data_IF_288007145019
#
_entry.id   IF_288007145019
#
_cell.length_a   1.000
_cell.length_b   1.000
_cell.length_c   1.000
_cell.angle_alpha   90.00
_cell.angle_beta   90.00
_cell.angle_gamma   90.00
#
_symmetry.space_group_name_H-M   'P 1'
#
loop_
_entity.id
_entity.type
_entity.pdbx_description
1 polymer ?
#
# COMPACT_ATOMS: atom_id res chain seq x y z
N UNK A 1 6.64 30.05 -35.34
CA UNK A 1 5.52 29.10 -34.44
C UNK A 1 6.28 27.85 -34.35
N UNK A 2 7.27 27.58 -33.12
CA UNK A 2 7.87 26.50 -32.90
C UNK A 2 6.55 25.54 -32.00
N UNK A 3 6.17 24.67 -32.51
CA UNK A 3 5.27 23.41 -32.07
C UNK A 3 6.81 22.57 -30.75
N UNK A 4 6.42 22.94 -29.29
CA UNK A 4 7.20 22.07 -28.42
C UNK A 4 6.16 20.89 -28.52
N UNK A 5 7.07 19.53 -29.16
CA UNK A 5 6.48 18.15 -28.84
C UNK A 5 7.13 17.85 -27.36
N UNK A 6 6.28 17.66 -26.31
CA UNK A 6 5.99 16.97 -25.58
C UNK A 6 6.60 15.49 -25.23
N UNK A 7 7.62 14.99 -25.55
CA UNK A 7 7.81 13.31 -25.42
C UNK A 7 7.04 13.12 -23.88
N UNK A 8 6.04 12.01 -24.33
CA UNK A 8 5.38 10.91 -23.30
C UNK A 8 6.44 9.89 -23.39
N UNK A 9 7.31 10.23 -22.01
CA UNK A 9 7.97 8.59 -21.67
C UNK A 9 7.12 8.14 -20.63
N UNK A 10 6.04 8.69 -20.35
CA UNK A 10 5.06 7.72 -19.21
C UNK A 10 4.77 6.70 -19.96
N UNK A 11 4.18 6.54 -20.88
CA UNK A 11 3.97 5.15 -21.51
C UNK A 11 4.88 4.21 -21.53
N UNK A 12 6.10 4.72 -21.82
CA UNK A 12 7.34 3.65 -22.28
C UNK A 12 7.48 2.98 -21.25
N UNK A 13 7.63 4.02 -19.31
CA UNK A 13 8.18 3.19 -18.42
C UNK A 13 7.10 2.44 -18.19
N UNK A 14 5.74 2.47 -18.44
CA UNK A 14 4.36 1.89 -17.96
C UNK A 14 4.34 0.18 -19.00
N UNK A 15 5.12 0.26 -19.92
CA UNK A 15 5.65 -0.77 -20.64
C UNK A 15 6.68 -1.99 -20.65
N UNK A 16 7.92 -1.29 -19.90
CA UNK A 16 9.06 -1.57 -19.61
C UNK A 16 8.63 -2.30 -18.33
N UNK A 17 8.00 -1.93 -17.26
CA UNK A 17 7.56 -2.41 -16.17
C UNK A 17 6.22 -3.92 -16.29
N UNK A 18 5.47 -3.46 -16.93
CA UNK A 18 4.37 -4.84 -17.62
C UNK A 18 5.02 -5.77 -18.62
N UNK A 19 6.73 -5.38 -19.08
CA UNK A 19 7.28 -6.12 -19.72
C UNK A 19 7.55 -7.89 -19.10
N UNK A 20 6.44 -8.78 -19.26
CA UNK A 20 6.43 -9.74 -18.72
C UNK A 20 5.23 -11.04 -17.98
N UNK A 21 4.95 -11.37 -18.55
CA UNK A 21 3.35 -12.51 -18.99
C UNK A 21 2.44 -12.05 -19.28
N UNK A 22 1.66 -12.73 -20.48
CA UNK A 22 0.11 -12.63 -20.24
C UNK A 22 -0.55 -11.47 -20.92
N UNK A 23 -1.20 -11.54 -22.39
CA UNK A 23 -2.32 -10.76 -22.13
C UNK A 23 -3.29 -10.00 -21.25
N UNK A 24 -2.67 -8.94 -20.58
CA UNK A 24 -3.86 -7.99 -19.90
C UNK A 24 -4.37 -7.20 -20.75
N UNK A 25 -6.18 -7.64 -21.00
CA UNK A 25 -7.34 -6.88 -21.38
C UNK A 25 -6.85 -5.27 -20.70
N UNK A 26 -6.27 -4.28 -21.94
CA UNK A 26 -6.29 -2.74 -21.52
C UNK A 26 -7.38 -2.64 -20.27
N UNK A 27 -7.22 -2.73 -19.23
CA UNK A 27 -8.60 -2.27 -18.50
C UNK A 27 -8.52 -0.86 -18.39
N UNK A 28 -10.13 -0.09 -19.05
CA UNK A 28 -10.26 0.91 -18.88
C UNK A 28 -9.63 2.13 -17.91
N UNK A 29 -9.75 3.34 -18.06
CA UNK A 29 -9.37 4.14 -17.34
C UNK A 29 -10.41 4.50 -16.13
N UNK A 30 -11.77 4.44 -16.45
CA UNK A 30 -12.58 4.19 -15.10
C UNK A 30 -12.96 3.18 -14.60
N UNK A 31 -12.72 3.85 -12.87
CA UNK A 31 -12.32 2.36 -11.98
C UNK A 31 -13.73 1.83 -11.61
N UNK A 32 -14.19 0.77 -11.46
CA UNK A 32 -15.09 0.00 -10.80
C UNK A 32 -15.35 0.28 -9.55
N UNK A 33 -16.55 0.40 -9.45
CA UNK A 33 -17.25 0.36 -7.67
C UNK A 33 -17.41 -0.82 -7.20
N UNK A 34 -16.94 -1.30 -6.33
CA UNK A 34 -17.90 -2.82 -5.83
C UNK A 34 -18.12 -2.20 -4.41
N UNK A 35 -19.28 -2.59 -4.12
CA UNK A 35 -19.85 -2.74 -2.77
C UNK A 35 -20.84 -1.31 -2.90
N UNK A 36 -20.83 -0.81 -1.98
CA UNK A 36 -21.77 0.68 -1.77
C UNK A 36 -21.27 1.75 -2.45
N UNK A 37 -22.09 1.89 -3.27
CA UNK A 37 -21.64 3.35 -4.38
C UNK A 37 -21.95 4.66 -3.46
N UNK A 38 -22.76 4.72 -2.11
CA UNK A 38 -22.84 5.73 -1.70
C UNK A 38 -21.68 5.56 -0.67
N UNK A 39 -21.68 5.08 0.75
CA UNK A 39 -21.19 4.52 1.59
C UNK A 39 -19.54 4.19 1.45
N UNK A 40 -18.93 4.04 0.11
CA UNK A 40 -17.36 3.35 -0.04
C UNK A 40 -17.12 2.40 0.95
N UNK A 41 -18.43 1.56 1.20
CA UNK A 41 -18.06 0.62 2.29
C UNK A 41 -17.78 0.52 3.80
N UNK A 42 -17.72 2.32 3.78
CA UNK A 42 -17.37 2.70 5.09
C UNK A 42 -18.27 1.82 6.31
N UNK A 43 -17.61 1.76 7.62
CA UNK A 43 -18.41 1.75 9.08
C UNK A 43 -19.05 2.56 8.84
N UNK A 44 -20.60 2.64 9.39
CA UNK A 44 -21.64 4.09 9.29
C UNK A 44 -21.34 5.38 10.07
N UNK A 45 -20.39 4.39 11.27
CA UNK A 45 -20.40 5.64 12.77
C UNK A 45 -18.80 6.38 11.91
N UNK A 46 -18.10 5.63 10.97
CA UNK A 46 -16.96 6.60 10.86
C UNK A 46 -17.89 7.09 9.47
N UNK A 47 -18.48 6.80 8.50
CA UNK A 47 -19.36 7.64 7.82
C UNK A 47 -19.94 8.94 7.82
N UNK A 48 -20.47 8.76 9.30
CA UNK A 48 -21.22 9.74 9.89
C UNK A 48 -20.25 11.06 9.96
N UNK A 49 -19.04 10.50 11.15
CA UNK A 49 -18.43 11.51 11.50
C UNK A 49 -17.80 11.88 10.20
N UNK A 50 -17.08 11.58 8.97
CA UNK A 50 -16.65 12.27 7.98
C UNK A 50 -17.64 13.24 7.75
N UNK A 51 -18.86 13.11 7.51
CA UNK A 51 -19.90 13.95 6.91
C UNK A 51 -20.24 15.14 7.99
N UNK A 52 -20.15 14.74 9.57
CA UNK A 52 -20.10 15.93 10.34
C UNK A 52 -18.83 16.59 10.10
N UNK A 53 -17.91 16.18 10.06
CA UNK A 53 -16.56 16.70 10.28
C UNK A 53 -16.39 18.65 9.29
N UNK A 54 -16.04 19.58 10.11
CA UNK A 54 -16.07 20.63 9.74
C UNK A 54 -14.82 20.70 8.65
N UNK A 55 -13.91 19.83 9.37
CA UNK A 55 -12.89 19.59 7.61
C UNK A 55 -13.27 19.18 6.46
N UNK A 56 -14.42 18.00 6.34
CA UNK A 56 -14.36 17.43 5.13
C UNK A 56 -16.07 18.22 4.68
N UNK A 57 -16.68 19.29 5.30
CA UNK A 57 -17.77 20.06 5.42
C UNK A 57 -17.63 21.70 4.93
N UNK A 58 -16.28 21.79 5.67
CA UNK A 58 -15.99 23.19 5.11
C UNK A 58 -14.77 23.35 4.22
N UNK A 59 -13.49 22.70 4.64
CA UNK A 59 -12.29 22.37 3.95
C UNK A 59 -12.19 22.15 2.91
N UNK A 60 -12.76 20.60 2.91
CA UNK A 60 -12.86 20.39 1.64
C UNK A 60 -13.85 20.28 0.79
N UNK A 61 -14.62 20.59 0.96
CA UNK A 61 -16.06 21.49 0.17
C UNK A 61 -15.27 22.77 -1.38
N UNK A 62 -14.52 23.00 -0.98
CA UNK A 62 -14.22 24.03 -2.15
C UNK A 62 -12.56 23.35 -3.13
N UNK A 63 -12.81 22.23 -2.51
CA UNK A 63 -12.02 21.19 -3.12
C UNK A 63 -12.15 20.26 -4.06
N UNK A 64 -11.92 20.17 -5.07
CA UNK A 64 -13.04 19.63 -6.74
C UNK A 64 -12.09 19.06 -7.19
N UNK A 65 -10.04 19.39 -7.42
CA UNK A 65 -9.33 18.44 -8.52
C UNK A 65 -8.67 17.40 -7.31
N UNK A 66 -8.22 16.33 -8.27
CA UNK A 66 -7.37 15.62 -8.45
C UNK A 66 -6.11 16.27 -6.79
N UNK A 67 -5.22 17.16 -8.17
CA UNK A 67 -4.13 17.64 -7.24
C UNK A 67 -4.08 18.18 -6.12
N UNK A 68 -5.62 19.33 -5.88
CA UNK A 68 -5.72 19.75 -4.85
C UNK A 68 -5.91 18.81 -3.54
N UNK A 69 -6.27 17.42 -3.69
CA UNK A 69 -6.79 16.41 -3.05
C UNK A 69 -5.50 15.97 -2.54
N UNK A 70 -4.41 15.56 -3.38
CA UNK A 70 -2.96 15.31 -3.24
C UNK A 70 -2.33 16.21 -1.89
N UNK A 71 -2.47 17.70 -2.35
CA UNK A 71 -1.60 18.67 -1.88
C UNK A 71 -2.01 18.60 0.11
N UNK A 72 -3.90 18.41 -0.13
CA UNK A 72 -3.94 17.91 1.40
C UNK A 72 -3.77 17.05 2.22
N UNK A 73 -3.24 16.01 0.99
CA UNK A 73 -2.94 14.72 1.73
C UNK A 73 -1.44 14.63 2.52
N UNK A 74 -0.47 15.48 1.59
CA UNK A 74 0.61 15.79 2.21
C UNK A 74 0.81 17.04 3.13
N UNK A 75 0.11 17.89 3.23
CA UNK A 75 -0.06 18.61 4.43
C UNK A 75 -0.90 18.52 5.68
N UNK A 76 -1.19 17.39 5.11
CA UNK A 76 -2.73 17.18 7.02
C UNK A 76 -2.78 15.35 6.95
N UNK A 77 -1.91 14.70 6.31
CA UNK A 77 -1.79 13.42 6.70
C UNK A 77 -0.92 12.51 7.39
N UNK A 78 -0.49 12.63 8.59
CA UNK A 78 0.49 12.02 9.29
C UNK A 78 0.11 10.56 10.22
N UNK A 79 -1.32 9.83 9.81
CA UNK A 79 -1.38 8.50 9.98
C UNK A 79 -2.84 7.88 8.71
N UNK A 80 -2.91 6.53 8.97
CA UNK A 80 -3.53 6.27 8.39
C UNK A 80 -4.99 5.58 9.20
N UNK A 81 -5.38 5.45 10.27
CA UNK A 81 -6.02 4.99 11.22
C UNK A 81 -7.38 5.92 11.14
N UNK A 82 -8.66 6.03 11.58
CA UNK A 82 -10.00 6.46 11.13
C UNK A 82 -10.21 7.58 12.26
N UNK A 83 -9.72 7.52 13.68
CA UNK A 83 -9.78 8.44 14.25
C UNK A 83 -7.90 9.34 15.14
N UNK A 84 -8.58 10.62 15.17
CA UNK A 84 -7.19 10.98 15.92
C UNK A 84 -6.96 10.81 17.02
N UNK A 85 -5.66 10.67 17.47
CA UNK A 85 -5.25 10.01 18.78
C UNK A 85 -5.79 10.48 20.19
N UNK A 86 -6.20 9.48 20.86
CA UNK A 86 -6.93 10.11 21.91
C UNK A 86 -8.25 10.41 21.68
N UNK A 87 -8.88 10.58 20.46
CA UNK A 87 -10.31 11.03 20.57
C UNK A 87 -11.16 10.11 20.95
N UNK A 88 -10.95 9.12 20.41
CA UNK A 88 -11.74 7.85 20.18
C UNK A 88 -11.66 7.21 22.25
N UNK A 89 -12.77 7.72 22.72
CA UNK A 89 -12.69 6.61 24.30
C UNK A 89 -13.15 5.42 23.82
N UNK A 90 -12.64 4.86 23.83
CA UNK A 90 -12.41 3.05 23.96
C UNK A 90 -12.78 2.58 25.47
N UNK A 91 -12.03 3.07 26.36
CA UNK A 91 -12.35 2.90 27.52
C UNK A 91 -13.34 3.54 28.88
N UNK A 92 -14.72 2.79 28.61
CA UNK A 92 -15.45 2.97 29.64
C UNK A 92 -16.69 2.22 29.04
N UNK A 93 -16.87 2.39 27.92
CA UNK A 93 -18.07 1.23 27.15
C UNK A 93 -17.72 -0.30 27.65
N UNK A 94 -17.78 -0.48 28.65
CA UNK A 94 -17.66 -2.12 29.52
C UNK A 94 -18.99 -1.98 29.69
N UNK A 95 -20.40 -1.87 28.94
CA UNK A 95 -21.84 -2.31 29.59
C UNK A 95 -21.88 -3.50 28.20
N UNK A 96 -23.03 -4.31 28.34
CA UNK A 96 -23.52 -5.47 27.65
C UNK A 96 -23.43 -5.00 25.85
N UNK A 97 -24.14 -3.68 25.65
CA UNK A 97 -23.27 -3.79 23.75
C UNK A 97 -21.64 -3.02 23.74
N UNK A 98 -20.92 -2.42 25.01
CA UNK A 98 -19.87 -2.48 24.92
C UNK A 98 -18.78 -3.00 23.21
N UNK A 99 -19.18 -3.74 23.36
CA UNK A 99 -18.22 -5.09 22.48
C UNK A 99 -18.33 -5.17 21.06
N UNK A 100 -19.47 -4.68 20.76
CA UNK A 100 -20.04 -4.36 18.94
C UNK A 100 -19.62 -3.28 18.76
N UNK A 101 -18.48 -3.69 17.47
CA UNK A 101 -17.95 -2.87 16.81
C UNK A 101 -18.79 -2.16 15.72
N UNK A 102 -18.93 -0.59 16.12
CA UNK A 102 -19.44 0.35 15.60
C UNK A 102 -20.79 0.56 16.15
N UNK A 103 -20.70 0.29 17.52
CA UNK A 103 -21.85 1.25 18.59
C UNK A 103 -21.16 1.29 19.33
N UNK A 104 -21.13 2.94 19.68
CA UNK A 104 -20.18 3.70 20.46
C UNK A 104 -19.71 5.33 20.12
N UNK A 105 -19.64 5.92 20.96
CA UNK A 105 -19.43 7.26 20.62
C UNK A 105 -18.13 8.01 19.42
N UNK A 106 -18.14 8.03 18.11
CA UNK A 106 -17.10 8.29 17.53
C UNK A 106 -16.26 9.21 18.26
N UNK A 107 -14.13 9.13 17.96
CA UNK A 107 -13.78 10.34 18.10
C UNK A 107 -13.79 11.46 17.11
N UNK A 108 -12.79 11.86 17.09
CA UNK A 108 -12.38 13.38 16.22
C UNK A 108 -11.69 12.16 14.87
N UNK A 109 -12.55 12.41 13.99
CA UNK A 109 -12.32 11.62 12.67
C UNK A 109 -11.18 12.56 11.84
N UNK A 110 -9.99 11.12 10.99
CA UNK A 110 -8.83 11.70 11.07
C UNK A 110 -9.12 12.26 9.70
N UNK A 111 -7.93 13.48 9.23
CA UNK A 111 -7.92 13.94 7.91
C UNK A 111 -7.60 12.87 7.14
N UNK A 112 -6.94 11.37 7.21
CA UNK A 112 -6.69 10.54 6.33
C UNK A 112 -7.92 9.34 5.23
N UNK A 113 -8.73 9.35 6.70
CA UNK A 113 -10.61 8.90 6.27
C UNK A 113 -11.60 10.25 5.81
N UNK A 114 -11.68 11.70 6.34
CA UNK A 114 -12.02 12.57 5.31
C UNK A 114 -11.41 12.68 4.10
N UNK A 115 -10.14 12.80 3.64
CA UNK A 115 -9.41 12.89 2.23
C UNK A 115 -9.92 11.36 1.37
N UNK A 116 -9.78 10.21 1.94
CA UNK A 116 -10.03 8.97 1.37
C UNK A 116 -11.68 8.96 1.01
N UNK A 117 -12.44 9.68 1.58
CA UNK A 117 -13.92 9.51 1.22
C UNK A 117 -13.89 10.67 -0.10
N UNK A 118 -13.39 11.77 0.17
CA UNK A 118 -13.12 13.01 -0.66
C UNK A 118 -13.03 12.41 -2.25
N UNK A 119 -11.70 11.14 -2.20
CA UNK A 119 -11.14 11.00 -3.45
C UNK A 119 -12.39 10.03 -4.21
N UNK A 120 -13.49 9.12 -3.18
CA UNK A 120 -14.77 8.51 -3.77
C UNK A 120 -15.52 9.59 -4.21
N UNK A 121 -15.91 10.58 -3.10
CA UNK A 121 -16.89 11.26 -4.44
C UNK A 121 -16.49 11.88 -5.50
N UNK A 122 -14.93 12.40 -5.36
CA UNK A 122 -14.60 13.23 -6.72
C UNK A 122 -14.44 11.85 -8.15
N UNK A 123 -14.92 10.41 -7.97
CA UNK A 123 -14.46 9.13 -8.95
C UNK A 123 -13.22 9.70 -9.27
N UNK A 124 -12.49 9.46 -8.88
CA UNK A 124 -10.89 9.45 -9.56
C UNK A 124 -10.86 8.34 -10.19
N UNK A 125 -9.69 8.53 -11.29
CA UNK A 125 -9.66 7.66 -12.51
C UNK A 125 -8.86 6.40 -12.30
N UNK A 126 -8.27 5.40 -13.24
CA UNK A 126 -7.50 4.61 -13.11
C UNK A 126 -6.27 4.78 -12.69
N UNK A 127 -5.49 6.22 -14.00
CA UNK A 127 -4.47 6.47 -14.15
C UNK A 127 -4.22 7.58 -13.13
N UNK A 128 -5.25 8.08 -11.89
CA UNK A 128 -5.35 9.03 -10.78
C UNK A 128 -4.70 8.05 -9.91
N UNK A 129 -5.24 6.71 -9.62
CA UNK A 129 -5.19 5.86 -8.38
C UNK A 129 -3.63 5.69 -8.63
N UNK A 130 -3.43 5.48 -9.59
CA UNK A 130 -2.18 4.85 -10.43
C UNK A 130 -0.96 6.04 -9.71
N UNK A 131 -1.43 7.03 -10.28
CA UNK A 131 -0.95 8.25 -9.09
C UNK A 131 -0.34 8.14 -7.81
N UNK A 132 -1.24 7.76 -7.08
CA UNK A 132 -1.16 8.05 -6.05
C UNK A 132 -0.39 6.89 -5.03
N UNK A 133 -0.98 5.60 -5.62
CA UNK A 133 0.24 4.38 -5.27
C UNK A 133 1.42 4.32 -5.54
N UNK A 134 1.91 5.21 -6.30
CA UNK A 134 3.30 5.48 -7.20
C UNK A 134 3.63 6.87 -6.85
N UNK A 135 2.98 7.47 -5.84
CA UNK A 135 3.69 8.68 -5.63
C UNK A 135 4.79 8.97 -4.40
N UNK A 136 6.01 9.79 -5.12
CA UNK A 136 6.86 9.56 -4.65
C UNK A 136 6.96 10.62 -2.96
N UNK A 137 6.56 11.77 -3.13
CA UNK A 137 6.63 12.79 -2.18
C UNK A 137 6.40 12.47 -0.67
N UNK A 138 5.23 11.50 -0.36
CA UNK A 138 5.00 11.17 0.97
C UNK A 138 4.50 9.49 1.31
N UNK A 139 4.54 9.02 1.94
CA UNK A 139 4.01 7.40 2.46
C UNK A 139 2.62 7.45 2.34
N UNK A 140 2.01 8.62 2.83
CA UNK A 140 0.82 8.60 3.38
C UNK A 140 -0.14 8.59 2.18
N UNK A 141 0.30 9.55 1.07
CA UNK A 141 0.01 9.73 0.11
C UNK A 141 -0.71 7.96 -0.42
N UNK A 142 0.55 7.70 -1.19
CA UNK A 142 0.33 6.20 -1.30
C UNK A 142 -0.64 5.12 -0.67
N UNK A 143 -0.23 5.21 1.51
CA UNK A 143 -1.20 4.30 1.58
C UNK A 143 -2.76 4.65 1.99
N UNK A 144 -3.37 6.23 1.53
CA UNK A 144 -4.70 6.12 1.41
C UNK A 144 -5.04 5.61 -0.35
N UNK A 145 -3.66 5.43 -1.19
CA UNK A 145 -4.24 4.92 -2.76
C UNK A 145 -4.56 3.47 -2.29
N UNK A 146 -3.66 3.01 -1.52
CA UNK A 146 -4.06 1.40 -1.13
C UNK A 146 -5.04 0.92 -0.29
N UNK A 147 -5.59 1.99 0.68
CA UNK A 147 -6.82 1.78 1.04
C UNK A 147 -7.72 2.09 0.18
N UNK A 148 -7.89 2.87 -0.25
CA UNK A 148 -8.70 2.84 -1.87
C UNK A 148 -9.21 2.01 -2.89
N UNK A 149 -8.06 1.43 -2.65
CA UNK A 149 -8.26 0.16 -3.32
C UNK A 149 -8.61 -1.36 -2.94
N UNK A 150 -8.14 -1.06 -1.83
CA UNK A 150 -8.77 -2.03 -0.50
C UNK A 150 -10.20 -2.14 0.00
N UNK A 151 -10.86 -0.85 -0.60
CA UNK A 151 -12.50 -0.46 -0.33
C UNK A 151 -13.23 -0.41 -1.08
N UNK A 152 -12.47 0.44 -2.38
CA UNK A 152 -13.58 0.17 -3.66
C UNK A 152 -13.27 -0.67 -4.48
N UNK A 153 -12.45 -1.57 -5.07
CA UNK A 153 -11.79 -2.31 -6.47
C UNK A 153 -12.48 -3.56 -6.22
N UNK A 154 -12.60 -4.35 -7.14
CA UNK A 154 -13.18 -5.40 -7.14
C UNK A 154 -12.27 -6.89 -6.46
N UNK A 155 -12.72 -7.48 -5.70
CA UNK A 155 -11.89 -8.76 -4.67
C UNK A 155 -10.91 -9.32 -5.49
N UNK A 156 -11.86 -9.45 -7.03
CA UNK A 156 -11.00 -10.52 -8.12
C UNK A 156 -9.65 -9.29 -8.67
N UNK A 157 -9.38 -8.17 -8.30
CA UNK A 157 -8.92 -7.26 -8.93
C UNK A 157 -7.63 -6.94 -7.89
N UNK A 158 -7.67 -7.31 -6.54
CA UNK A 158 -6.92 -6.42 -5.76
C UNK A 158 -5.10 -7.27 -5.35
N UNK A 159 -5.05 -8.64 -6.07
CA UNK A 159 -4.35 -8.97 -6.34
C UNK A 159 -3.04 -8.31 -7.18
N UNK A 160 -3.64 -8.06 -8.62
CA UNK A 160 -2.65 -7.40 -9.65
C UNK A 160 -2.78 -6.36 -8.93
N UNK A 161 -3.48 -5.33 -8.42
CA UNK A 161 -3.03 -3.92 -7.64
C UNK A 161 -1.85 -4.05 -6.65
N UNK A 162 -2.09 -4.73 -5.39
CA UNK A 162 -1.18 -5.20 -4.59
C UNK A 162 -0.08 -5.95 -4.97
N UNK A 163 0.36 -7.03 -5.80
CA UNK A 163 1.38 -7.71 -6.01
C UNK A 163 2.71 -7.08 -5.74
N UNK A 164 2.84 -6.32 -6.67
CA UNK A 164 3.91 -5.35 -7.07
C UNK A 164 4.51 -4.66 -6.01
N UNK A 165 4.05 -4.48 -4.96
CA UNK A 165 4.03 -3.54 -3.86
C UNK A 165 4.26 -4.28 -2.38
N UNK A 166 4.29 -5.99 -2.28
CA UNK A 166 4.27 -6.45 -0.97
C UNK A 166 6.07 -6.28 -0.84
N UNK A 167 6.75 -6.13 -1.65
CA UNK A 167 8.28 -6.12 -0.93
C UNK A 167 8.61 -4.48 -1.25
N UNK A 168 7.78 -3.71 -0.84
CA UNK A 168 8.08 -2.07 -1.04
C UNK A 168 8.72 -2.04 0.59
N UNK A 169 9.82 -0.85 0.92
CA UNK A 169 10.29 -0.93 1.94
C UNK A 169 10.17 0.40 2.48
N UNK A 170 9.51 0.99 1.77
CA UNK A 170 9.47 2.58 2.44
C UNK A 170 8.32 2.29 3.73
N UNK A 171 8.88 2.86 4.83
CA UNK A 171 8.23 2.98 6.26
C UNK A 171 7.30 4.02 6.05
N UNK A 172 6.30 3.49 6.82
CA UNK A 172 4.86 4.81 7.24
C UNK A 172 4.64 4.17 8.71
N UNK A 173 4.11 4.79 9.15
CA UNK A 173 3.50 4.65 10.17
C UNK A 173 1.82 4.95 10.35
N UNK A 174 1.22 3.48 10.44
CA UNK A 174 -0.09 4.19 10.03
C UNK A 174 -1.20 4.22 11.37
N UNK A 175 -0.56 4.78 12.84
CA UNK A 175 -1.25 4.47 13.51
C UNK A 175 -0.91 6.19 14.01
N UNK A 176 -2.08 6.82 14.80
CA UNK A 176 -2.30 8.20 15.60
C UNK A 176 -1.10 8.09 16.57
N UNK A 177 -0.19 8.59 16.79
CA UNK A 177 0.32 9.21 18.05
C UNK A 177 1.20 7.64 18.60
N UNK A 178 0.81 6.33 18.89
CA UNK A 178 1.87 5.24 19.71
C UNK A 178 2.85 4.52 18.70
N UNK A 179 3.19 4.85 17.65
CA UNK A 179 3.81 3.87 16.77
C UNK A 179 2.93 2.97 16.50
N UNK A 180 3.10 2.84 15.44
CA UNK A 180 2.67 1.26 14.92
C UNK A 180 3.82 1.32 13.07
N UNK A 181 5.08 1.72 12.97
CA UNK A 181 5.87 1.98 12.04
C UNK A 181 6.14 0.62 11.20
N UNK A 182 5.69 0.31 10.09
CA UNK A 182 6.23 -0.65 9.14
C UNK A 182 6.25 -0.24 7.62
N UNK A 183 6.10 -1.43 6.75
CA UNK A 183 6.53 -0.61 5.72
C UNK A 183 5.29 -1.00 4.66
N UNK A 184 5.36 -0.13 3.36
CA UNK A 184 4.17 -0.15 2.60
C UNK A 184 3.95 -1.58 2.11
N UNK A 185 5.13 -2.15 1.93
CA UNK A 185 4.86 -3.98 1.39
C UNK A 185 4.20 -4.36 2.52
N UNK A 186 4.33 -4.45 4.33
CA UNK A 186 3.95 -4.38 5.30
C UNK A 186 2.40 -4.36 5.31
N UNK A 187 1.85 -3.13 5.00
CA UNK A 187 0.70 -2.31 4.69
C UNK A 187 -0.35 -2.92 3.79
N UNK A 188 0.26 -3.28 2.70
CA UNK A 188 -0.24 -3.77 1.41
C UNK A 188 -0.10 -5.42 2.15
N UNK A 189 0.43 -6.31 2.55
CA UNK A 189 0.16 -7.88 2.78
C UNK A 189 -1.09 -7.18 3.74
N UNK A 190 -0.97 -6.48 4.81
CA UNK A 190 -2.57 -6.23 5.93
C UNK A 190 -3.55 -6.12 4.90
N UNK A 191 -3.42 -5.43 4.32
CA UNK A 191 -4.78 -5.19 3.31
C UNK A 191 -5.37 -6.54 3.06
N UNK A 192 -4.25 -7.22 2.59
CA UNK A 192 -5.11 -8.26 2.08
C UNK A 192 -5.51 -9.55 2.26
N UNK A 193 -4.60 -9.44 3.96
CA UNK A 193 -4.89 -10.65 5.02
C UNK A 193 -5.61 -10.31 5.98
N UNK A 194 -5.92 -9.32 6.26
CA UNK A 194 -6.42 -8.39 7.47
C UNK A 194 -7.74 -8.01 7.35
N UNK A 195 -8.94 -8.21 7.75
CA UNK A 195 -10.20 -7.76 8.12
C UNK A 195 -10.61 -6.67 8.53
N UNK A 196 -9.66 -6.01 9.12
CA UNK A 196 -9.87 -5.07 10.68
C UNK A 196 -8.70 -4.13 10.04
N UNK A 197 -8.95 -2.90 10.50
CA UNK A 197 -7.53 -1.92 10.38
C UNK A 197 -8.10 -0.50 11.32
N UNK A 198 -7.42 -0.98 12.34
CA UNK A 198 -7.75 0.05 13.41
C UNK A 198 -8.65 0.52 14.08
N UNK A 199 -9.33 -0.39 14.34
CA UNK A 199 -10.84 -0.56 14.77
C UNK A 199 -11.97 -0.36 13.42
N UNK A 200 -11.92 -0.18 12.45
CA UNK A 200 -12.61 -0.40 11.25
C UNK A 200 -12.62 -1.06 10.60
N UNK A 201 -13.40 -1.56 10.02
CA UNK A 201 -13.26 -3.02 8.85
C UNK A 201 -13.36 -2.39 7.49
N UNK A 202 -12.24 -3.43 6.52
CA UNK A 202 -12.89 -3.46 5.12
C UNK A 202 -13.74 -4.44 5.16
N UNK A 203 -14.50 -3.78 3.51
CA UNK A 203 -15.29 -5.00 2.83
C UNK A 203 -14.71 -6.70 2.62
N UNK A 204 -15.69 -7.36 3.17
CA UNK A 204 -15.17 -8.86 3.25
C UNK A 204 -14.50 -9.63 1.94
N UNK A 205 -13.59 -9.97 1.62
CA UNK A 205 -13.08 -10.31 0.10
C UNK A 205 -14.02 -11.84 0.15
N UNK A 206 -14.25 -12.34 -0.49
CA UNK A 206 -15.25 -13.74 -0.92
C UNK A 206 -14.51 -14.78 -0.80
N UNK A 207 -14.85 -15.66 -0.40
CA UNK A 207 -13.62 -16.89 0.16
C UNK A 207 -13.14 -17.51 -0.51
N UNK A 208 -13.56 -17.80 -1.74
CA UNK A 208 -12.73 -18.54 -2.75
C UNK A 208 -11.44 -17.50 -3.34
N UNK A 209 -11.68 -16.10 -3.71
CA UNK A 209 -10.98 -15.27 -3.64
C UNK A 209 -9.72 -15.16 -2.81
N UNK A 210 -10.02 -15.15 -1.50
CA UNK A 210 -9.31 -14.93 0.02
C UNK A 210 -8.57 -15.93 -0.13
N UNK A 211 -8.95 -17.32 -0.30
CA UNK A 211 -7.83 -18.76 -0.28
C UNK A 211 -6.92 -18.74 -1.97
N UNK A 212 -7.36 -18.08 -2.76
CA UNK A 212 -6.65 -17.54 -4.36
C UNK A 212 -5.36 -16.81 -3.75
N UNK A 213 -5.61 -15.68 -2.91
CA UNK A 213 -4.87 -14.52 -2.18
C UNK A 213 -3.55 -14.87 -1.37
N UNK A 214 -4.34 -15.80 -0.69
CA UNK A 214 -3.51 -16.41 0.36
C UNK A 214 -2.74 -17.23 -0.38
N UNK A 215 -2.79 -18.56 -1.15
CA UNK A 215 -2.28 -19.48 -1.68
C UNK A 215 -0.79 -18.65 -2.55
N UNK A 216 -1.54 -17.47 -3.68
CA UNK A 216 -0.24 -16.58 -4.49
C UNK A 216 0.74 -16.18 -3.36
N UNK A 217 0.12 -15.78 -1.83
CA UNK A 217 1.09 -14.88 -1.19
C UNK A 217 2.27 -16.28 -0.56
N UNK A 218 1.57 -17.52 -0.09
CA UNK A 218 2.48 -18.09 -0.48
C UNK A 218 3.57 -18.37 -0.90
N UNK A 219 3.33 -18.55 -2.23
CA UNK A 219 3.85 -19.24 -3.46
C UNK A 219 4.64 -18.38 -3.53
N UNK A 220 4.83 -16.90 -3.27
CA UNK A 220 5.63 -15.74 -4.16
C UNK A 220 6.76 -15.70 -2.62
N UNK A 221 6.30 -16.60 -1.45
CA UNK A 221 7.33 -16.36 -0.13
C UNK A 221 8.28 -17.87 -0.30
N UNK A 222 8.04 -18.82 -0.63
CA UNK A 222 8.29 -20.00 -1.43
C UNK A 222 8.97 -19.48 -2.44
N UNK A 223 8.64 -18.83 -3.40
CA UNK A 223 10.17 -19.08 -4.62
C UNK A 223 11.14 -17.69 -3.94
N UNK A 224 11.12 -16.24 -3.12
CA UNK A 224 11.75 -16.18 -2.30
C UNK A 224 13.21 -16.27 -1.43
N UNK A 225 12.30 -17.44 -0.88
CA UNK A 225 13.26 -18.68 -0.39
C UNK A 225 13.86 -19.70 -1.22
N UNK A 226 13.34 -19.76 -2.27
CA UNK A 226 13.93 -20.48 -3.14
C UNK A 226 15.49 -19.56 -3.87
N UNK A 227 15.23 -18.23 -4.10
CA UNK A 227 15.70 -17.26 -4.39
C UNK A 227 17.21 -17.10 -3.69
N UNK A 228 16.75 -17.08 -2.46
CA UNK A 228 18.08 -16.63 -1.57
C UNK A 228 18.71 -17.54 -1.63
N UNK A 229 18.07 -18.98 -1.32
CA UNK A 229 18.99 -20.07 -1.35
C UNK A 229 20.09 -20.65 -2.42
N UNK A 230 19.38 -20.49 -3.66
CA UNK A 230 19.98 -20.50 -5.26
C UNK A 230 21.32 -19.51 -5.02
N UNK A 231 20.56 -18.30 -4.66
CA UNK A 231 22.29 -17.12 -4.62
C UNK A 231 23.21 -17.39 -3.39
N UNK A 232 23.04 -17.81 -2.66
CA UNK A 232 23.93 -18.42 -1.95
C UNK A 232 24.94 -19.67 -1.73
N UNK A 233 24.30 -20.47 -2.45
CA UNK A 233 24.96 -21.79 -3.22
C UNK A 233 25.70 -20.98 -4.62
N UNK A 234 25.34 -20.41 -5.20
CA UNK A 234 26.24 -19.21 -6.20
C UNK A 234 27.49 -18.83 -5.87
N UNK A 235 27.04 -18.08 -4.96
CA UNK A 235 28.22 -17.59 -4.01
C UNK A 235 28.88 -17.80 -3.05
N UNK A 236 28.83 -19.22 -2.67
CA UNK A 236 30.17 -20.24 -2.04
C UNK A 236 30.70 -20.96 -3.11
N UNK A 237 29.87 -21.57 -4.20
CA UNK A 237 30.27 -22.32 -5.32
C UNK A 237 31.50 -21.30 -5.93
N UNK A 238 31.32 -19.89 -6.38
CA UNK A 238 32.13 -19.06 -6.98
C UNK A 238 33.61 -18.75 -5.56
N UNK A 239 33.12 -18.75 -4.32
CA UNK A 239 34.29 -18.88 -3.27
C UNK A 239 35.50 -19.93 -3.69
N UNK A 240 34.70 -21.35 -3.67
CA UNK A 240 35.45 -22.51 -3.16
C UNK A 240 36.47 -22.12 -4.66
N UNK A 241 35.70 -21.75 -5.82
CA UNK A 241 36.62 -21.64 -7.61
C UNK A 241 37.54 -20.69 -7.47
N UNK A 242 37.45 -19.70 -6.39
CA UNK A 242 38.73 -18.68 -6.20
C UNK A 242 39.83 -19.24 -5.56
N UNK A 243 39.55 -20.16 -4.35
CA UNK A 243 40.59 -20.51 -3.23
C UNK A 243 41.23 -21.61 -3.99
N UNK A 244 40.74 -22.51 -4.95
CA UNK A 244 41.20 -23.31 -5.91
C UNK A 244 42.17 -22.89 -7.04
N UNK A 245 41.92 -21.91 -7.19
CA UNK A 245 42.50 -20.83 -8.23
C UNK A 245 44.25 -19.70 -7.69
N UNK A 246 43.90 -19.96 -6.36
CA UNK A 246 44.78 -18.71 -5.57
C UNK A 246 46.24 -19.68 -5.25
N UNK A 247 47.17 -19.52 -6.43
CA UNK A 247 48.48 -20.51 -6.39
C UNK A 247 49.22 -19.92 -4.86
N UNK A 248 49.54 -20.50 -4.04
CA UNK A 248 50.26 -21.07 -3.16
C UNK A 248 51.44 -19.46 -2.80
N UNK A 249 51.07 -18.34 -2.53
CA UNK A 249 52.04 -17.54 -2.09
C UNK A 249 52.84 -18.31 -1.08
N UNK A 250 52.73 -19.04 -0.57
CA UNK A 250 53.96 -19.52 0.32
C UNK A 250 55.34 -19.84 -0.08
N UNK A 251 55.61 -20.97 -1.27
CA UNK A 251 56.40 -20.80 -2.19
C UNK A 251 57.59 -19.98 -2.31
N UNK A 252 57.42 -18.89 -2.34
CA UNK A 252 58.11 -17.71 -2.71
C UNK A 252 59.15 -16.87 -1.46
N UNK A 253 59.22 -17.95 -0.45
CA UNK A 253 59.72 -17.49 0.67
C UNK A 253 61.04 -18.08 0.91
N UNK A 254 61.11 -19.34 0.33
CA UNK A 254 62.15 -20.90 0.26
C UNK A 254 63.34 -20.73 -0.15
N UNK A 255 63.17 -19.84 -1.39
CA UNK A 255 64.03 -19.37 -2.73
C UNK A 255 64.82 -18.23 -2.53
N UNK A 256 64.33 -17.69 -1.03
CA UNK A 256 65.96 -16.53 -0.56
C UNK A 256 67.13 -16.66 0.41
N UNK A 257 66.77 -18.23 1.14
CA UNK A 257 67.64 -18.64 2.14
C UNK A 257 68.78 -19.55 1.34
N UNK A 258 69.45 -19.80 0.14
CA UNK A 258 70.38 -20.48 -0.59
C UNK A 258 71.11 -19.56 -1.28
N UNK A 259 71.49 -18.38 -0.90
CA UNK A 259 72.63 -17.88 -1.84
C UNK A 259 73.76 -17.32 -0.62
#
# INVERSE_FOLDING_TARGET
>A
MAEDQEMDMGDDLEAIMLGGVGGVKKKGNILPVWGNEKTMNLNNMVLTNILQSPYYKVHLAEIRTYHEVLDQIYNHVNHLEPWERGSRKTSGQIGMCGGVRGVGTGGIVSSAFCLLYKLFTLKITRKQLNGLINHEDSPYIRGIGFMYIRFCQPPADLWEWLEPYLDDPEEVDPKAGTGDPMTIGMVVQQLLTRLDWYGTLFPRIPVPIQKQIDQKLKDKRRDQQNERFARRNEDDARREQMRRQSPDKDNRRRSVEMR
#
